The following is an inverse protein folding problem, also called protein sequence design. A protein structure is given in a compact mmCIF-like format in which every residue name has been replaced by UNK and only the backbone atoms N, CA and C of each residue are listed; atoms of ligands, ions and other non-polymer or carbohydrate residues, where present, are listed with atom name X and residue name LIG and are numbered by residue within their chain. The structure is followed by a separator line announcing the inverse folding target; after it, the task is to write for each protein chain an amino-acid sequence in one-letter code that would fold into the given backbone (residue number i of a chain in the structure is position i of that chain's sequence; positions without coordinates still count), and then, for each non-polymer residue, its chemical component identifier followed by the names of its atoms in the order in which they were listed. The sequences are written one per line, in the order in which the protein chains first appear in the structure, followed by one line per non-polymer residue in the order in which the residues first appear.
data_IF_043015400269
#
_entry.id   IF_043015400269
#
_cell.length_a   1.000
_cell.length_b   1.000
_cell.length_c   1.000
_cell.angle_alpha   90.00
_cell.angle_beta   90.00
_cell.angle_gamma   90.00
#
_symmetry.space_group_name_H-M   'P 1'
#
loop_
_entity.id
_entity.type
_entity.pdbx_description
1 polymer ?
#
# COMPACT_ATOMS: atom_id res chain seq x y z
N UNK A 1 -6.13 -14.81 55.60
CA UNK A 1 -6.94 -15.77 53.97
C UNK A 1 -7.77 -14.72 53.64
N UNK A 2 -7.09 -14.18 52.42
CA UNK A 2 -7.72 -13.35 51.64
C UNK A 2 -8.61 -13.17 50.26
N UNK A 3 -9.68 -12.81 50.56
CA UNK A 3 -10.29 -13.34 49.31
C UNK A 3 -10.00 -12.38 47.91
N UNK A 4 -10.07 -13.04 47.16
CA UNK A 4 -9.74 -12.72 45.87
C UNK A 4 -11.08 -12.01 45.33
N UNK A 5 -11.15 -11.10 44.68
CA UNK A 5 -12.35 -10.31 44.22
C UNK A 5 -12.15 -10.86 42.69
N UNK A 6 -12.87 -11.59 42.04
CA UNK A 6 -13.11 -11.91 40.87
C UNK A 6 -13.86 -10.61 40.30
N UNK A 7 -13.27 -9.99 39.34
CA UNK A 7 -13.31 -8.88 38.13
C UNK A 7 -14.31 -9.82 37.41
N UNK A 8 -15.86 -9.26 36.33
CA UNK A 8 -16.75 -9.64 35.73
C UNK A 8 -15.62 -9.64 34.51
N UNK A 9 -15.89 -11.15 33.78
CA UNK A 9 -15.28 -11.05 32.26
C UNK A 9 -16.49 -10.11 31.17
N UNK A 10 -15.83 -9.17 30.24
CA UNK A 10 -16.08 -8.80 29.52
C UNK A 10 -17.17 -9.64 29.00
N UNK A 11 -18.43 -9.32 28.64
CA UNK A 11 -20.02 -9.89 28.00
C UNK A 11 -18.99 -10.21 25.94
N UNK A 12 -19.29 -11.65 25.80
CA UNK A 12 -18.77 -11.58 24.50
C UNK A 12 -19.94 -11.09 23.30
N UNK A 13 -19.79 -10.00 23.18
CA UNK A 13 -20.85 -9.69 21.58
C UNK A 13 -20.99 -10.63 20.82
N UNK A 14 -22.47 -11.45 20.50
CA UNK A 14 -22.54 -12.15 20.03
C UNK A 14 -22.07 -11.97 18.67
N UNK A 15 -20.93 -12.75 18.02
CA UNK A 15 -20.86 -12.39 16.59
C UNK A 15 -21.77 -13.02 15.70
N UNK A 16 -22.44 -12.32 14.91
CA UNK A 16 -23.54 -12.84 14.13
C UNK A 16 -22.41 -13.70 13.31
N UNK A 17 -23.60 -14.86 13.19
CA UNK A 17 -22.84 -16.12 12.00
C UNK A 17 -22.85 -15.70 10.61
N UNK A 18 -21.59 -16.25 9.59
CA UNK A 18 -21.44 -15.24 8.45
C UNK A 18 -22.96 -15.85 7.56
N UNK A 19 -22.95 -15.19 6.79
CA UNK A 19 -23.96 -15.40 5.48
C UNK A 19 -23.69 -15.02 4.37
N UNK A 20 -23.33 -16.32 3.64
CA UNK A 20 -22.69 -16.23 2.43
C UNK A 20 -23.24 -15.50 0.91
N UNK A 21 -24.66 -15.35 1.82
CA UNK A 21 -25.88 -14.95 0.34
C UNK A 21 -25.35 -13.35 0.24
N UNK A 22 -24.85 -12.48 1.61
CA UNK A 22 -24.66 -11.50 1.88
C UNK A 22 -23.37 -10.46 0.53
N UNK A 23 -22.61 -11.74 0.72
CA UNK A 23 -21.13 -10.99 0.00
C UNK A 23 -21.28 -10.99 -1.59
N UNK A 24 -22.04 -10.08 -1.76
CA UNK A 24 -22.05 -9.48 -3.53
C UNK A 24 -20.80 -8.56 -4.25
N UNK A 25 -19.65 -8.90 -3.05
CA UNK A 25 -18.65 -8.40 -3.67
C UNK A 25 -17.35 -9.54 -3.69
N UNK A 26 -17.73 -10.85 -2.86
CA UNK A 26 -16.38 -12.06 -3.24
C UNK A 26 -16.70 -12.81 -3.87
N UNK A 27 -15.84 -13.21 -4.46
CA UNK A 27 -15.92 -13.85 -5.94
C UNK A 27 -15.24 -15.89 -5.47
N UNK A 28 -15.96 -16.51 -6.46
CA UNK A 28 -15.44 -18.08 -6.84
C UNK A 28 -14.34 -18.24 -6.06
N UNK A 29 -13.68 -18.82 -5.48
CA UNK A 29 -12.03 -19.05 -5.03
C UNK A 29 -11.75 -18.27 -3.95
N UNK A 30 -11.83 -17.07 -3.71
CA UNK A 30 -12.13 -16.67 -2.35
C UNK A 30 -11.74 -16.97 -0.98
N UNK A 31 -11.15 -17.89 -0.75
CA UNK A 31 -11.55 -18.45 0.77
C UNK A 31 -10.84 -17.89 1.89
N UNK A 32 -10.41 -16.75 1.73
CA UNK A 32 -9.34 -16.02 2.55
C UNK A 32 -10.29 -14.36 3.21
N UNK A 33 -11.38 -14.04 2.47
CA UNK A 33 -12.40 -12.86 2.55
C UNK A 33 -13.76 -13.39 2.39
N UNK A 34 -14.38 -12.61 3.42
CA UNK A 34 -15.86 -12.68 3.58
C UNK A 34 -16.40 -10.94 3.70
N UNK A 35 -17.81 -11.08 4.05
CA UNK A 35 -18.43 -9.35 4.35
C UNK A 35 -17.44 -8.49 3.73
N UNK A 36 -17.22 -8.95 2.43
CA UNK A 36 -16.26 -7.68 1.72
C UNK A 36 -17.45 -6.05 1.51
N UNK A 37 -16.77 -4.69 1.94
CA UNK A 37 -16.90 -3.62 1.39
C UNK A 37 -16.28 -2.84 0.73
N UNK A 38 -17.11 -1.88 -0.13
CA UNK A 38 -16.97 -0.69 -0.89
C UNK A 38 -16.82 0.21 0.08
N UNK A 39 -15.73 1.04 0.42
CA UNK A 39 -15.13 2.54 0.98
C UNK A 39 -15.33 3.52 -0.23
N UNK A 40 -14.86 3.49 -1.46
CA UNK A 40 -14.99 4.68 -2.28
C UNK A 40 -15.79 4.35 -3.37
N UNK A 41 -16.33 5.13 -3.95
CA UNK A 41 -17.15 5.00 -5.09
C UNK A 41 -17.06 5.61 -6.12
N UNK A 42 -15.55 5.66 -7.01
CA UNK A 42 -15.50 6.51 -8.50
C UNK A 42 -14.17 7.26 -8.71
N UNK A 43 -13.71 7.11 -9.85
CA UNK A 43 -12.35 8.00 -9.86
C UNK A 43 -10.93 6.36 -9.35
N UNK A 44 -9.70 7.58 -9.09
CA UNK A 44 -8.67 6.42 -8.94
C UNK A 44 -8.51 6.37 -7.24
N UNK A 45 -8.64 5.64 -6.49
CA UNK A 45 -8.57 5.44 -4.94
C UNK A 45 -7.87 4.40 -4.68
N UNK A 46 -6.35 4.38 -4.19
CA UNK A 46 -5.63 3.15 -3.44
C UNK A 46 -4.60 3.63 -2.77
N UNK A 47 -4.03 3.12 -2.58
CA UNK A 47 -2.91 2.85 -1.15
C UNK A 47 -3.49 3.11 0.23
N UNK A 48 -4.36 2.60 0.23
CA UNK A 48 -5.09 2.74 1.58
C UNK A 48 -4.58 1.41 2.75
N UNK A 49 -4.31 2.63 4.09
CA UNK A 49 -3.26 2.13 4.90
C UNK A 49 -4.30 2.07 6.42
N UNK A 50 -3.97 1.18 7.22
CA UNK A 50 -4.50 1.41 8.25
C UNK A 50 -4.20 2.46 9.69
N UNK A 51 -4.73 3.07 10.39
CA UNK A 51 -4.16 3.68 11.68
C UNK A 51 -3.58 2.54 12.52
N UNK A 52 -2.65 2.98 13.52
CA UNK A 52 -2.35 2.39 14.70
C UNK A 52 -3.39 1.49 15.42
N UNK A 53 -4.75 1.97 15.63
CA UNK A 53 -5.66 1.23 16.21
C UNK A 53 -6.71 0.62 15.53
N UNK A 54 -6.19 0.54 14.37
CA UNK A 54 -7.43 -0.06 13.25
C UNK A 54 -8.94 0.75 12.86
N UNK A 55 -8.86 1.90 13.20
CA UNK A 55 -9.92 2.60 13.45
C UNK A 55 -10.26 3.05 11.96
N UNK A 56 -9.39 3.96 10.98
CA UNK A 56 -8.88 5.25 10.04
C UNK A 56 -8.25 4.13 9.12
N UNK A 57 -8.29 4.44 8.20
CA UNK A 57 -7.68 4.40 7.00
C UNK A 57 -7.19 5.96 6.19
N UNK A 58 -6.37 5.97 5.86
CA UNK A 58 -5.53 6.71 4.94
C UNK A 58 -5.86 6.79 3.68
N UNK A 59 -5.89 6.70 2.77
CA UNK A 59 -5.93 6.39 1.28
C UNK A 59 -5.26 8.00 0.38
N UNK A 60 -4.83 7.77 -0.70
CA UNK A 60 -4.56 8.66 -2.28
C UNK A 60 -6.03 8.47 -3.08
N UNK A 61 -6.09 9.47 -3.78
CA UNK A 61 -7.27 9.74 -4.34
C UNK A 61 -6.98 11.06 -5.17
N UNK A 62 -7.52 10.83 -6.37
CA UNK A 62 -7.88 11.86 -8.01
C UNK A 62 -9.46 12.34 -7.69
N UNK A 63 -9.62 11.59 -7.25
CA UNK A 63 -11.26 11.42 -7.85
C UNK A 63 -11.67 12.69 -7.54
N UNK A 64 -12.53 13.82 -8.55
CA UNK A 64 -12.62 15.00 -9.25
C UNK A 64 -13.92 15.31 -8.29
N UNK A 65 -14.62 14.12 -7.31
CA UNK A 65 -16.00 14.83 -6.55
C UNK A 65 -15.15 15.38 -5.46
N UNK A 66 -14.55 14.48 -4.86
CA UNK A 66 -13.66 15.48 -3.37
C UNK A 66 -12.14 16.02 -3.63
N UNK A 67 -11.91 16.23 -4.43
CA UNK A 67 -10.50 16.74 -5.38
C UNK A 67 -10.22 17.14 -6.53
N UNK A 68 -10.56 18.60 -6.36
CA UNK A 68 -10.86 19.50 -7.88
C UNK A 68 -9.49 19.32 -8.52
N UNK A 69 -8.31 19.57 -8.08
CA UNK A 69 -7.23 20.40 -7.81
C UNK A 69 -6.71 18.91 -9.44
N UNK A 70 -7.21 17.69 -9.50
CA UNK A 70 -6.38 17.09 -10.83
C UNK A 70 -5.55 15.76 -10.68
N UNK A 71 -4.43 16.20 -9.52
CA UNK A 71 -3.24 15.15 -9.04
C UNK A 71 -3.91 14.56 -7.47
N UNK A 72 -3.33 13.52 -7.25
CA UNK A 72 -3.37 13.35 -6.29
C UNK A 72 -3.02 13.80 -5.03
N UNK A 73 -4.03 13.36 -4.29
CA UNK A 73 -4.04 14.11 -2.86
C UNK A 73 -4.15 12.78 -1.69
N UNK A 74 -3.96 12.93 -0.61
CA UNK A 74 -3.96 12.28 0.62
C UNK A 74 -5.44 12.50 1.78
N UNK A 75 -6.07 11.41 1.91
CA UNK A 75 -7.06 11.57 2.48
C UNK A 75 -7.63 10.51 3.49
N UNK A 76 -8.31 11.06 4.77
CA UNK A 76 -8.17 9.75 5.71
C UNK A 76 -9.92 9.73 5.76
N UNK A 77 -10.10 8.81 6.20
CA UNK A 77 -12.00 8.00 6.37
C UNK A 77 -12.02 6.83 7.81
N UNK A 78 -12.89 6.51 8.41
CA UNK A 78 -13.43 5.84 9.42
C UNK A 78 -13.40 4.47 8.13
N UNK A 79 -12.58 3.29 9.01
CA UNK A 79 -12.44 1.88 8.35
C UNK A 79 -13.85 1.31 8.32
N UNK A 80 -14.60 1.59 8.93
CA UNK A 80 -16.14 1.10 9.14
C UNK A 80 -16.73 1.33 7.59
N UNK A 81 -16.63 3.24 7.43
CA UNK A 81 -17.31 3.47 6.25
C UNK A 81 -18.59 4.26 6.88
N UNK A 82 -17.88 4.56 8.24
CA UNK A 82 -18.97 5.51 8.58
C UNK A 82 -18.09 7.57 8.64
N UNK A 83 -19.15 8.31 8.55
CA UNK A 83 -18.62 9.53 8.57
C UNK A 83 -17.90 9.66 9.30
N UNK A 84 -16.92 10.70 9.28
CA UNK A 84 -15.83 11.11 10.61
C UNK A 84 -16.58 11.88 11.49
N UNK A 85 -15.95 12.20 12.30
CA UNK A 85 -16.34 13.08 13.26
C UNK A 85 -17.04 15.10 13.33
N UNK A 86 -16.23 15.42 12.09
CA UNK A 86 -16.33 16.49 11.62
C UNK A 86 -17.81 16.56 10.43
N UNK A 87 -18.75 15.78 10.33
CA UNK A 87 -19.37 15.26 9.69
C UNK A 87 -19.18 14.71 8.29
N UNK A 88 -17.64 14.81 7.92
CA UNK A 88 -17.21 14.40 6.45
C UNK A 88 -17.02 13.31 5.92
N UNK A 89 -16.98 12.70 4.71
CA UNK A 89 -16.70 11.27 4.70
C UNK A 89 -15.35 11.41 4.72
N UNK A 90 -14.35 12.27 3.90
CA UNK A 90 -13.04 11.96 3.58
C UNK A 90 -12.78 13.04 4.02
N UNK A 91 -11.81 13.06 5.21
CA UNK A 91 -10.82 14.54 5.21
C UNK A 91 -9.86 14.41 4.17
N UNK A 92 -9.21 15.65 3.69
CA UNK A 92 -7.95 16.03 2.88
C UNK A 92 -6.91 16.16 4.31
N UNK A 93 -5.73 15.10 3.99
CA UNK A 93 -4.91 15.82 4.85
C UNK A 93 -3.49 16.32 4.66
N UNK A 94 -3.44 16.06 2.81
CA UNK A 94 -2.74 17.11 2.14
C UNK A 94 -2.81 18.41 2.02
N UNK A 95 -1.81 19.24 1.36
CA UNK A 95 -2.63 20.69 0.98
C UNK A 95 -3.64 21.24 0.09
N UNK A 96 -4.02 20.13 -0.61
CA UNK A 96 -4.64 20.02 -1.80
C UNK A 96 -4.05 21.04 -2.70
N UNK A 97 -2.46 21.02 -2.91
CA UNK A 97 -1.50 21.40 -3.89
C UNK A 97 -0.53 20.77 -4.15
N UNK A 98 -0.01 20.42 -5.59
CA UNK A 98 1.16 20.15 -5.72
C UNK A 98 0.93 18.39 -5.68
N UNK A 99 1.61 17.56 -6.12
CA UNK A 99 1.35 16.03 -6.63
C UNK A 99 1.37 15.28 -5.04
N UNK A 100 0.60 14.25 -4.91
CA UNK A 100 1.59 13.21 -3.32
C UNK A 100 1.65 11.87 -3.82
N UNK A 101 2.21 11.30 -3.13
CA UNK A 101 2.17 10.22 -3.10
C UNK A 101 2.46 9.19 -1.60
N UNK A 102 2.01 8.03 -1.55
CA UNK A 102 2.13 7.09 -0.48
C UNK A 102 1.89 7.50 0.55
N UNK A 103 0.36 7.82 1.40
CA UNK A 103 0.34 8.43 2.54
C UNK A 103 0.26 6.91 3.77
N UNK A 104 1.06 7.55 5.01
CA UNK A 104 1.16 6.42 6.13
C UNK A 104 0.54 6.82 7.36
N UNK A 105 0.16 6.27 8.22
CA UNK A 105 -0.24 6.76 9.88
C UNK A 105 1.72 6.53 10.69
N UNK A 106 1.16 7.93 11.54
CA UNK A 106 2.37 7.30 12.79
C UNK A 106 1.81 7.47 14.03
N UNK A 107 2.06 6.51 14.75
CA UNK A 107 1.60 5.94 15.97
C UNK A 107 0.63 7.37 17.17
N UNK A 108 1.09 8.24 16.40
CA UNK A 108 0.43 9.14 17.56
C UNK A 108 -1.07 10.05 16.08
N UNK A 109 -1.18 9.43 15.45
CA UNK A 109 -2.20 9.23 14.93
C UNK A 109 -2.09 10.37 13.53
N UNK A 110 -1.16 11.38 13.58
CA UNK A 110 -0.63 11.62 12.65
C UNK A 110 -0.17 11.08 10.98
N UNK A 111 -0.35 11.69 9.65
CA UNK A 111 0.22 10.77 8.57
C UNK A 111 1.50 11.57 8.06
N UNK A 112 1.96 10.69 7.51
CA UNK A 112 3.33 10.69 6.85
C UNK A 112 2.88 11.11 5.57
N UNK A 113 3.62 11.73 4.50
CA UNK A 113 3.39 11.25 2.85
C UNK A 113 4.30 12.54 1.40
N UNK A 114 4.10 11.98 1.18
CA UNK A 114 5.15 12.82 -0.40
C UNK A 114 4.71 13.73 -0.63
N UNK A 115 4.96 15.15 -0.81
CA UNK A 115 4.31 16.04 -1.72
C UNK A 115 5.30 16.95 -2.53
N UNK A 116 5.15 17.09 -3.57
CA UNK A 116 5.75 18.37 -4.56
C UNK A 116 4.88 19.87 -4.10
N UNK A 117 4.63 19.63 -3.44
CA UNK A 117 3.72 21.45 -3.26
C UNK A 117 4.62 22.34 -3.21
N UNK A 118 6.03 22.23 -2.17
CA UNK A 118 6.73 23.44 -1.75
C UNK A 118 7.19 23.57 -3.24
N UNK A 119 7.76 23.09 -3.75
CA UNK A 119 8.41 23.15 -5.26
C UNK A 119 6.81 24.06 -6.07
N UNK A 120 6.23 23.62 -6.44
CA UNK A 120 4.53 24.40 -6.95
C UNK A 120 3.44 23.87 -6.79
N UNK A 121 2.59 24.91 -6.26
CA UNK A 121 1.34 24.50 -5.94
C UNK A 121 0.20 23.27 -7.14
N UNK A 122 1.30 23.50 -8.64
CA UNK A 122 0.38 22.74 -9.70
C UNK A 122 1.02 21.81 -9.65
N UNK A 123 -0.48 20.63 -10.12
CA UNK A 123 0.40 19.39 -10.33
C UNK A 123 1.35 19.65 -11.52
N UNK A 124 2.23 18.84 -11.53
CA UNK A 124 4.03 18.92 -12.05
C UNK A 124 3.64 17.64 -13.49
N UNK A 125 3.42 18.18 -14.27
CA UNK A 125 3.35 17.83 -15.55
C UNK A 125 4.42 16.41 -15.69
N UNK A 126 3.33 15.31 -15.83
CA UNK A 126 3.80 13.79 -16.15
C UNK A 126 4.91 13.37 -17.25
N UNK A 127 6.01 12.58 -16.98
CA UNK A 127 6.36 12.19 -18.18
C UNK A 127 5.83 11.13 -19.24
N UNK A 128 4.38 10.36 -18.99
CA UNK A 128 3.75 9.86 -20.24
C UNK A 128 3.20 11.06 -20.14
N UNK A 129 2.66 12.53 -20.28
CA UNK A 129 2.45 13.47 -20.99
C UNK A 129 3.40 13.46 -22.16
N UNK A 130 4.81 13.99 -21.57
CA UNK A 130 5.70 14.53 -22.44
C UNK A 130 5.94 13.13 -23.40
N UNK A 131 5.76 11.83 -23.14
CA UNK A 131 6.59 11.02 -23.58
C UNK A 131 5.77 10.54 -24.69
N UNK A 132 4.38 9.80 -24.35
CA UNK A 132 3.36 8.68 -23.98
C UNK A 132 3.68 7.23 -24.01
N UNK A 133 4.16 7.18 -23.63
CA UNK A 133 4.87 6.05 -22.82
C UNK A 133 4.34 5.91 -21.28
N UNK A 134 4.29 4.44 -20.82
CA UNK A 134 3.71 4.52 -19.69
C UNK A 134 4.73 3.80 -18.57
N UNK A 135 5.13 5.20 -18.01
CA UNK A 135 6.26 5.49 -16.86
C UNK A 135 5.68 5.89 -15.52
N UNK A 136 6.86 5.49 -14.37
CA UNK A 136 6.25 6.28 -13.41
C UNK A 136 7.13 7.44 -13.48
N UNK A 137 6.58 8.79 -12.94
CA UNK A 137 7.18 9.90 -12.61
C UNK A 137 8.13 9.99 -11.01
N UNK A 138 9.32 10.28 -11.22
CA UNK A 138 10.25 10.44 -10.40
C UNK A 138 10.39 11.82 -10.17
N UNK A 139 9.00 12.13 -9.71
CA UNK A 139 9.93 14.49 -9.48
C UNK A 139 10.83 14.14 -7.91
N UNK A 140 11.64 14.97 -9.05
CA UNK A 140 13.06 15.23 -7.68
C UNK A 140 12.69 16.31 -7.21
N UNK A 141 11.35 16.90 -6.85
CA UNK A 141 10.97 17.45 -6.03
C UNK A 141 10.09 17.08 -5.23
N UNK A 142 9.49 15.72 -4.60
CA UNK A 142 8.74 15.40 -3.75
C UNK A 142 9.87 15.72 -2.68
N UNK A 143 9.33 16.30 -2.02
CA UNK A 143 10.24 15.94 -0.12
C UNK A 143 8.83 15.30 1.05
N UNK A 144 9.07 14.53 2.21
CA UNK A 144 8.31 13.40 2.95
C UNK A 144 7.84 14.88 4.17
N UNK A 145 6.03 14.98 4.07
CA UNK A 145 5.86 15.95 5.36
C UNK A 145 5.24 14.92 5.88
N UNK A 146 4.75 15.66 6.92
CA UNK A 146 3.64 15.06 8.49
C UNK A 146 2.62 16.38 8.68
N UNK A 147 1.45 15.43 8.70
CA UNK A 147 0.40 16.44 9.31
C UNK A 147 -0.40 15.65 10.30
N UNK A 148 -1.10 16.53 10.79
CA UNK A 148 -2.30 15.98 11.77
C UNK A 148 -3.71 15.12 10.76
N UNK A 149 -4.31 14.66 11.00
CA UNK A 149 -5.04 13.54 10.12
C UNK A 149 -6.82 14.41 9.76
N UNK A 150 -6.47 15.89 10.43
CA UNK A 150 -7.39 17.40 10.06
C UNK A 150 -6.31 17.80 8.92
N UNK A 151 -5.46 17.75 8.84
CA UNK A 151 -4.62 18.51 7.37
C UNK A 151 -3.73 19.51 8.07
N UNK A 152 -4.14 19.54 9.70
CA UNK A 152 -3.37 20.54 9.91
C UNK A 152 -1.88 20.54 10.52
N UNK A 153 -1.21 21.20 10.55
CA UNK A 153 0.00 21.28 11.50
C UNK A 153 1.28 20.79 10.67
N UNK A 154 1.29 21.08 9.41
CA UNK A 154 1.93 20.11 8.29
C UNK A 154 3.52 20.74 8.82
N UNK A 155 4.15 19.90 8.38
CA UNK A 155 5.86 19.97 8.54
C UNK A 155 6.47 19.13 7.71
N UNK A 156 7.74 19.66 7.29
CA UNK A 156 8.80 19.13 6.02
C UNK A 156 9.39 17.92 7.58
N UNK A 157 9.45 16.95 6.96
CA UNK A 157 10.18 15.41 7.87
C UNK A 157 11.68 15.32 6.82
N UNK A 158 11.52 15.09 5.64
CA UNK A 158 12.76 14.51 5.26
C UNK A 158 12.60 15.40 3.96
N UNK A 159 13.41 16.19 3.31
CA UNK A 159 13.75 16.61 1.97
C UNK A 159 15.09 17.06 1.88
N UNK A 160 15.15 17.63 0.48
CA UNK A 160 16.65 17.87 -0.64
C UNK A 160 16.93 17.73 -1.54
N UNK A 161 17.72 17.55 -2.13
CA UNK A 161 17.92 17.51 -3.70
C UNK A 161 18.10 16.21 -3.97
N UNK A 162 16.15 15.76 -4.96
CA UNK A 162 16.32 14.66 -5.47
C UNK A 162 14.53 14.13 -5.28
N UNK A 163 14.33 13.05 -5.38
CA UNK A 163 13.61 12.35 -4.99
C UNK A 163 13.29 11.64 -3.70
N UNK A 164 12.55 11.90 -2.94
CA UNK A 164 12.22 11.58 -1.29
C UNK A 164 10.61 11.09 -1.26
N UNK A 165 10.41 10.18 -1.55
CA UNK A 165 8.96 9.65 -1.36
C UNK A 165 8.99 8.05 -1.22
N UNK A 166 7.88 7.58 -0.58
CA UNK A 166 7.21 6.20 -1.02
C UNK A 166 7.35 5.82 0.69
N UNK A 167 7.09 6.87 1.78
CA UNK A 167 7.35 6.51 2.88
C UNK A 167 6.54 5.48 3.94
N UNK A 168 7.04 4.52 4.70
CA UNK A 168 6.34 3.98 5.52
C UNK A 168 6.98 3.90 6.84
N UNK A 169 6.17 3.64 8.19
CA UNK A 169 6.72 3.87 9.69
C UNK A 169 6.34 2.28 9.95
N UNK A 170 7.45 1.89 10.50
CA UNK A 170 7.47 0.86 11.79
C UNK A 170 6.47 0.97 12.30
N UNK A 171 6.09 -0.30 12.76
CA UNK A 171 4.77 -1.09 13.99
C UNK A 171 5.15 -0.59 15.24
N UNK A 172 6.67 -0.43 15.18
CA UNK A 172 6.97 0.21 16.75
C UNK A 172 7.36 1.70 16.53
N UNK A 173 6.93 2.65 16.01
CA UNK A 173 7.35 3.96 15.93
C UNK A 173 8.60 4.74 15.99
N UNK A 174 9.69 3.84 15.82
CA UNK A 174 10.92 4.01 15.91
C UNK A 174 11.41 4.95 14.11
N UNK A 175 10.77 4.16 13.19
CA UNK A 175 11.53 4.09 11.60
C UNK A 175 10.38 4.62 10.77
N UNK A 176 11.07 5.36 9.62
CA UNK A 176 10.41 5.62 8.61
C UNK A 176 11.30 4.75 7.39
N UNK A 177 11.01 4.00 6.41
CA UNK A 177 11.80 3.67 5.40
C UNK A 177 11.18 4.47 4.30
N UNK A 178 12.04 4.96 3.66
CA UNK A 178 11.39 5.78 2.11
C UNK A 178 12.62 5.38 0.63
N UNK A 179 12.05 5.76 -0.27
CA UNK A 179 12.81 5.56 -1.39
C UNK A 179 13.57 6.56 -1.78
N UNK A 180 14.57 7.19 -2.27
CA UNK A 180 15.13 8.32 -2.41
C UNK A 180 16.36 8.30 -3.80
N UNK A 181 16.51 9.40 -4.39
CA UNK A 181 17.51 9.25 -5.84
C UNK A 181 18.94 10.13 -5.38
N UNK A 182 18.67 10.02 -3.53
CA UNK A 182 20.29 11.16 -3.53
C UNK A 182 21.53 10.48 -3.16
N UNK A 183 21.29 8.86 -3.85
CA UNK A 183 22.55 8.38 -4.01
C UNK A 183 23.06 8.12 -5.46
N UNK A 184 22.28 8.74 -6.73
CA UNK A 184 21.79 8.36 -8.25
C UNK A 184 21.42 8.14 -8.36
N UNK A 185 20.78 6.68 -8.00
CA UNK A 185 19.65 5.56 -8.59
C UNK A 185 18.87 5.95 -6.93
N UNK A 186 17.38 5.30 -7.56
CA UNK A 186 16.09 5.00 -6.47
C UNK A 186 16.84 3.77 -5.27
N UNK A 187 17.15 4.42 -4.22
CA UNK A 187 17.12 3.42 -3.48
C UNK A 187 16.71 3.29 -2.16
N UNK A 188 16.42 2.32 -1.29
CA UNK A 188 15.78 2.67 -0.02
C UNK A 188 16.82 3.41 0.96
N UNK A 189 16.36 4.08 2.15
CA UNK A 189 17.01 4.74 3.34
C UNK A 189 15.67 4.49 4.61
N UNK A 190 16.50 4.54 5.67
CA UNK A 190 16.07 4.18 6.76
C UNK A 190 16.08 5.77 7.40
N UNK A 191 15.37 6.27 8.03
CA UNK A 191 15.20 7.32 9.34
C UNK A 191 14.82 6.97 10.32
N UNK A 192 15.65 7.42 11.35
CA UNK A 192 15.66 7.24 12.83
C UNK A 192 14.32 8.56 13.19
N UNK A 193 13.42 8.33 13.98
CA UNK A 193 12.60 9.60 13.85
C UNK A 193 12.73 10.27 15.28
N UNK A 194 13.74 9.24 16.54
CA UNK A 194 14.16 9.84 17.56
C UNK A 194 15.43 11.25 17.58
N UNK A 195 16.26 10.49 16.20
CA UNK A 195 17.28 10.90 16.26
C UNK A 195 17.80 12.00 14.69
N UNK A 196 16.88 11.25 14.22
CA UNK A 196 17.51 11.75 12.45
C UNK A 196 18.22 11.36 11.59
N UNK A 197 18.97 10.04 12.04
CA UNK A 197 20.27 9.02 11.67
C UNK A 197 19.02 8.68 10.29
N UNK A 198 19.72 8.56 9.08
CA UNK A 198 19.29 8.07 8.04
C UNK A 198 20.49 7.44 7.53
N UNK A 199 20.43 5.87 7.04
CA UNK A 199 21.10 5.10 6.72
C UNK A 199 20.66 4.22 5.19
N UNK A 200 21.66 4.30 4.22
CA UNK A 200 21.09 3.84 2.81
C UNK A 200 21.14 2.25 3.09
N UNK A 201 19.67 1.29 2.21
CA UNK A 201 19.66 0.11 2.54
C UNK A 201 20.28 -0.79 1.40
N UNK A 202 19.87 0.21 0.27
CA UNK A 202 20.22 -0.90 -0.58
C UNK A 202 20.85 0.18 -1.88
N UNK A 203 21.88 -0.32 -2.92
CA UNK A 203 22.85 0.03 -3.82
C UNK A 203 23.15 -0.81 -4.97
N UNK A 204 21.98 -1.45 -5.38
CA UNK A 204 22.16 -2.52 -6.67
C UNK A 204 21.49 -1.32 -7.65
N UNK A 205 21.76 -1.45 -8.80
CA UNK A 205 21.22 -0.95 -10.19
C UNK A 205 19.82 -1.48 -10.14
N UNK A 206 18.76 -0.16 -10.37
CA UNK A 206 17.38 -0.67 -10.39
C UNK A 206 16.65 0.07 -9.57
N UNK A 207 14.94 0.46 -9.68
CA UNK A 207 14.18 0.74 -9.05
C UNK A 207 14.02 -0.35 -8.11
N UNK A 208 14.11 0.38 -6.43
CA UNK A 208 14.34 -0.02 -5.05
C UNK A 208 13.00 1.05 -4.25
N UNK A 209 11.96 0.36 -4.56
CA UNK A 209 10.65 1.25 -4.18
C UNK A 209 9.87 0.60 -3.17
N UNK A 210 8.63 1.67 -2.53
CA UNK A 210 7.43 1.02 -1.95
C UNK A 210 7.30 -0.03 -1.12
N UNK A 211 8.48 0.22 0.33
CA UNK A 211 8.86 -0.73 1.51
C UNK A 211 8.11 -0.70 2.34
N UNK A 212 8.30 -1.83 2.88
CA UNK A 212 6.69 -1.65 4.13
C UNK A 212 7.69 -2.92 5.16
N UNK A 213 7.71 -2.29 6.54
CA UNK A 213 8.18 -3.16 7.63
C UNK A 213 7.61 -4.24 8.13
N UNK A 214 8.51 -5.40 8.69
CA UNK A 214 7.25 -6.37 9.22
C UNK A 214 7.09 -5.89 10.57
N UNK A 215 5.91 -6.81 11.06
CA UNK A 215 5.26 -6.70 12.21
C UNK A 215 6.28 -6.35 13.23
N UNK A 216 7.23 -7.14 13.22
CA UNK A 216 7.89 -6.74 14.71
C UNK A 216 9.48 -5.90 14.59
N UNK A 217 8.72 -4.83 13.26
CA UNK A 217 10.20 -3.58 13.27
C UNK A 217 11.10 -5.06 12.72
N UNK A 218 11.95 -5.91 12.30
CA UNK A 218 13.03 -6.24 12.69
C UNK A 218 13.58 -6.24 10.94
N UNK A 219 12.43 -6.47 10.00
CA UNK A 219 12.40 -6.65 8.38
C UNK A 219 11.72 -5.71 7.73
N UNK A 220 12.21 -5.45 6.31
CA UNK A 220 11.40 -4.88 5.26
C UNK A 220 11.09 -5.87 4.14
N UNK A 221 10.35 -5.48 3.88
CA UNK A 221 9.71 -5.96 2.45
C UNK A 221 9.44 -5.08 1.44
N UNK A 222 10.07 -5.25 -0.09
CA UNK A 222 9.89 -4.02 -1.01
C UNK A 222 9.72 -5.13 -2.32
N UNK A 223 9.69 -4.03 -3.45
CA UNK A 223 9.28 -4.55 -4.91
C UNK A 223 10.84 -3.52 -5.51
N UNK A 224 11.37 -4.64 -6.60
CA UNK A 224 12.65 -4.16 -7.08
C UNK A 224 12.66 -4.12 -8.59
N UNK A 225 13.29 -3.64 -9.18
CA UNK A 225 13.93 -3.97 -10.56
C UNK A 225 15.61 -4.17 -10.69
N UNK A 226 15.92 -5.64 -11.60
CA UNK A 226 17.19 -5.84 -11.48
C UNK A 226 17.44 -5.46 -13.12
N UNK A 227 17.51 -4.39 -14.16
CA UNK A 227 17.83 -4.44 -14.99
C UNK A 227 19.33 -4.48 -15.44
N UNK A 228 19.63 -5.28 -16.76
CA UNK A 228 20.75 -5.90 -17.57
C UNK A 228 20.96 -5.25 -18.75
N UNK A 229 22.05 -4.98 -18.99
CA UNK A 229 22.18 -4.43 -20.51
C UNK A 229 21.33 -3.16 -21.53
N UNK A 230 20.92 -4.06 -22.55
CA UNK A 230 19.78 -2.43 -22.93
C UNK A 230 19.30 -1.93 -22.12
N UNK A 231 18.13 -2.97 -21.15
CA UNK A 231 17.57 -2.51 -20.41
C UNK A 231 17.85 -1.41 -19.31
N UNK A 232 19.13 -1.76 -18.64
CA UNK A 232 20.13 -1.34 -17.73
C UNK A 232 20.66 -0.14 -18.29
N UNK A 233 20.60 0.47 -19.81
CA UNK A 233 20.54 1.95 -20.35
C UNK A 233 19.37 2.38 -20.51
N UNK A 234 18.73 1.89 -20.64
CA UNK A 234 16.95 2.48 -20.61
C UNK A 234 16.72 3.13 -19.49
N UNK A 235 16.85 2.40 -18.23
CA UNK A 235 16.59 2.39 -16.93
C UNK A 235 17.18 3.73 -16.76
N UNK A 236 18.62 3.97 -17.07
CA UNK A 236 19.43 5.01 -16.68
C UNK A 236 18.97 6.05 -17.32
N UNK A 237 18.61 5.82 -18.49
CA UNK A 237 18.24 6.91 -19.60
C UNK A 237 16.71 8.02 -19.11
N UNK A 238 15.58 7.12 -18.47
CA UNK A 238 14.79 7.45 -17.96
C UNK A 238 14.71 8.01 -16.59
N UNK A 239 16.16 7.41 -15.81
CA UNK A 239 16.40 8.22 -14.42
C UNK A 239 16.71 9.20 -14.84
N UNK A 240 17.04 10.09 -15.67
CA UNK A 240 18.39 10.90 -15.79
C UNK A 240 17.22 11.91 -16.26
N UNK A 241 15.48 11.72 -17.15
CA UNK A 241 14.58 12.86 -17.02
C UNK A 241 13.67 12.24 -16.01
N UNK A 242 13.66 11.77 -14.67
CA UNK A 242 12.85 11.88 -13.34
C UNK A 242 11.97 10.85 -13.69
N UNK A 243 12.17 9.88 -14.66
CA UNK A 243 11.06 8.90 -14.53
C UNK A 243 11.71 7.60 -14.72
N UNK A 244 10.77 6.38 -14.65
CA UNK A 244 11.31 5.18 -14.55
C UNK A 244 10.13 4.28 -15.34
N UNK A 245 10.43 3.14 -16.04
CA UNK A 245 9.23 1.94 -16.70
C UNK A 245 8.97 1.10 -15.77
N UNK A 246 8.09 0.51 -15.44
CA UNK A 246 7.40 0.16 -15.17
C UNK A 246 7.50 -1.70 -15.91
N UNK A 247 8.63 -2.62 -15.61
CA UNK A 247 8.79 -3.45 -16.29
C UNK A 247 8.65 -4.79 -15.00
N UNK A 248 9.74 -6.23 -14.99
CA UNK A 248 9.68 -6.56 -14.59
C UNK A 248 9.87 -6.51 -12.97
N UNK A 249 8.87 -6.66 -11.86
CA UNK A 249 9.52 -6.44 -10.78
C UNK A 249 9.34 -7.82 -9.91
N UNK A 250 10.16 -7.97 -8.59
CA UNK A 250 10.25 -8.94 -7.27
C UNK A 250 9.92 -8.38 -6.62
N UNK A 251 10.11 -9.12 -5.25
CA UNK A 251 9.97 -8.73 -3.97
C UNK A 251 11.11 -9.41 -3.19
N UNK A 252 11.74 -8.61 -2.44
CA UNK A 252 12.90 -8.70 -1.92
C UNK A 252 12.74 -8.31 -0.27
N UNK A 253 13.47 -8.82 0.46
CA UNK A 253 13.38 -8.69 2.01
C UNK A 253 14.59 -8.82 2.43
N UNK A 254 15.09 -7.72 4.13
CA UNK A 254 16.41 -7.82 4.51
C UNK A 254 15.85 -7.21 5.52
N UNK A 255 17.18 -7.16 6.79
CA UNK A 255 16.57 -6.90 7.84
C UNK A 255 16.72 -5.31 7.71
N UNK A 256 16.19 -4.85 8.58
CA UNK A 256 15.77 -3.14 8.76
C UNK A 256 17.41 -2.06 8.53
N UNK A 257 18.55 -3.37 8.76
CA UNK A 257 19.66 -3.09 8.73
C UNK A 257 20.51 -2.53 6.90
N UNK A 258 19.48 -3.47 6.51
CA UNK A 258 19.97 -3.50 4.77
C UNK A 258 20.52 -5.34 4.83
N UNK A 259 20.68 -5.73 6.00
CA UNK A 259 21.48 -6.98 6.10
C UNK A 259 20.64 -8.45 5.57
N UNK A 260 20.98 -9.23 5.05
CA UNK A 260 20.38 -10.26 4.74
C UNK A 260 19.50 -10.33 3.33
N UNK A 261 19.49 -9.24 2.62
CA UNK A 261 19.13 -9.27 1.77
C UNK A 261 19.11 -10.64 0.27
N UNK A 262 17.43 -10.64 0.30
CA UNK A 262 17.46 -11.71 -0.31
C UNK A 262 16.03 -11.76 -1.35
N UNK A 263 15.55 -12.13 -2.37
CA UNK A 263 14.46 -12.33 -3.42
C UNK A 263 13.59 -13.00 -2.57
N UNK A 264 12.25 -13.06 -2.82
CA UNK A 264 11.45 -13.62 -2.29
C UNK A 264 10.85 -14.28 -3.86
N UNK A 265 10.01 -13.47 -5.18
CA UNK A 265 9.52 -14.04 -5.78
C UNK A 265 10.54 -14.28 -7.36
N UNK A 266 10.15 -15.05 -8.35
CA UNK A 266 10.80 -15.71 -9.16
C UNK A 266 9.38 -15.58 -10.24
N UNK A 267 8.75 -14.74 -10.24
CA UNK A 267 7.31 -14.95 -11.06
C UNK A 267 7.51 -13.72 -12.21
N UNK A 268 7.06 -14.33 -13.34
CA UNK A 268 7.05 -13.35 -15.19
C UNK A 268 6.35 -12.41 -14.31
N UNK A 269 6.51 -10.88 -14.71
CA UNK A 269 5.74 -9.79 -14.82
C UNK A 269 6.26 -8.76 -13.79
N UNK A 270 5.20 -8.03 -13.24
CA UNK A 270 4.95 -7.19 -12.13
C UNK A 270 4.55 -7.84 -10.80
N UNK A 271 5.61 -8.12 -9.63
CA UNK A 271 5.01 -8.56 -8.37
C UNK A 271 5.48 -7.29 -7.69
N UNK A 272 4.47 -6.76 -7.15
CA UNK A 272 4.71 -5.59 -6.65
C UNK A 272 3.54 -4.95 -5.04
N UNK A 273 3.57 -4.39 -4.67
CA UNK A 273 2.71 -3.72 -3.45
C UNK A 273 2.87 -4.55 -1.92
N UNK A 274 3.82 -5.25 -1.70
CA UNK A 274 4.09 -6.36 -0.61
C UNK A 274 3.91 -5.58 1.05
N UNK A 275 3.14 -6.39 1.04
CA UNK A 275 2.58 -6.30 2.48
C UNK A 275 2.99 -7.56 3.78
N UNK A 276 3.39 -7.57 4.69
CA UNK A 276 3.96 -8.59 5.72
C UNK A 276 2.27 -9.55 5.94
N UNK A 277 2.39 -10.47 5.98
CA UNK A 277 1.16 -11.10 6.58
C UNK A 277 1.39 -10.65 8.24
N UNK A 278 0.21 -10.92 9.41
CA UNK A 278 0.57 -10.76 10.71
C UNK A 278 1.44 -11.70 11.28
N UNK A 279 1.76 -12.83 10.59
CA UNK A 279 2.46 -13.79 11.48
C UNK A 279 4.43 -13.43 11.00
N UNK A 280 4.68 -12.88 9.73
CA UNK A 280 5.59 -12.26 9.78
C UNK A 280 6.24 -13.42 8.52
N UNK A 281 6.00 -14.16 8.85
CA UNK A 281 6.76 -15.50 7.77
C UNK A 281 5.80 -15.42 6.05
N UNK A 282 4.49 -14.53 5.94
CA UNK A 282 4.45 -14.78 4.73
C UNK A 282 4.30 -13.51 3.94
N UNK A 283 4.82 -13.30 2.86
CA UNK A 283 3.93 -11.72 2.19
C UNK A 283 2.62 -12.08 1.28
N UNK A 284 2.03 -10.93 1.41
CA UNK A 284 0.60 -10.88 0.60
C UNK A 284 1.16 -9.15 -0.57
N UNK A 285 0.83 -9.59 -1.26
CA UNK A 285 1.30 -8.77 -3.01
C UNK A 285 0.53 -9.08 -3.96
N UNK A 286 0.76 -8.35 -4.70
CA UNK A 286 -0.14 -8.03 -5.90
C UNK A 286 0.91 -8.14 -7.40
N UNK A 287 0.24 -9.47 -8.16
CA UNK A 287 0.89 -9.73 -9.25
C UNK A 287 -0.01 -9.98 -10.31
N UNK A 288 0.72 -9.79 -11.60
CA UNK A 288 -0.19 -10.36 -13.11
C UNK A 288 -0.05 -11.74 -13.69
N UNK A 289 1.13 -12.19 -13.16
CA UNK A 289 2.19 -13.61 -13.69
C UNK A 289 1.46 -14.45 -14.40
N UNK A 290 0.16 -14.56 -13.42
CA UNK A 290 -0.73 -15.59 -14.46
C UNK A 290 -1.63 -15.28 -15.58
N UNK A 291 -1.71 -13.81 -15.57
CA UNK A 291 -2.15 -13.54 -16.99
C UNK A 291 -0.97 -12.90 -17.92
N UNK A 292 0.47 -12.98 -17.64
CA UNK A 292 1.20 -12.79 -18.83
C UNK A 292 0.64 -13.28 -20.47
N UNK A 293 0.48 -14.41 -20.38
CA UNK A 293 0.40 -15.00 -22.11
C UNK A 293 -0.83 -14.33 -22.79
N UNK A 294 -1.55 -13.37 -21.45
CA UNK A 294 -3.27 -12.67 -22.07
C UNK A 294 -2.61 -11.20 -22.38
N UNK A 295 -1.55 -11.01 -21.95
CA UNK A 295 -1.30 -9.75 -22.05
C UNK A 295 -0.81 -8.76 -20.33
N UNK A 296 -0.86 -9.19 -18.87
CA UNK A 296 -0.86 -9.12 -17.91
C UNK A 296 -1.49 -7.81 -17.36
N UNK A 297 -2.97 -7.83 -17.73
CA UNK A 297 -3.45 -6.42 -17.39
C UNK A 297 -4.54 -6.88 -16.32
N UNK A 298 -4.39 -7.91 -16.00
CA UNK A 298 -4.74 -8.44 -14.62
C UNK A 298 -4.22 -8.67 -13.75
N UNK A 299 -4.66 -8.00 -12.08
CA UNK A 299 -3.69 -8.46 -11.07
C UNK A 299 -4.75 -8.67 -9.91
N UNK A 300 -4.02 -10.07 -9.37
CA UNK A 300 -4.82 -10.63 -8.48
C UNK A 300 -3.57 -10.37 -6.97
N UNK A 301 -4.29 -10.64 -5.64
CA UNK A 301 -3.84 -11.08 -4.45
C UNK A 301 -3.11 -12.24 -4.23
N UNK A 302 -1.66 -11.78 -3.98
CA UNK A 302 -1.33 -13.64 -3.80
C UNK A 302 -0.55 -13.24 -2.52
N UNK A 303 -0.26 -14.71 -1.73
CA UNK A 303 0.51 -15.30 -0.29
C UNK A 303 1.63 -15.78 -0.89
N UNK A 304 2.69 -15.44 -0.34
CA UNK A 304 3.98 -15.80 -1.02
C UNK A 304 4.53 -16.46 1.23
N UNK A 305 4.90 -17.82 0.96
CA UNK A 305 5.80 -18.22 2.26
C UNK A 305 7.38 -17.92 1.84
N UNK A 306 7.85 -17.15 2.88
CA UNK A 306 8.97 -16.62 2.66
C UNK A 306 9.99 -17.42 2.90
N UNK A 307 10.04 -18.68 3.29
CA UNK A 307 10.74 -19.59 3.40
C UNK A 307 10.52 -20.73 2.24
N UNK A 308 9.46 -21.63 2.35
CA UNK A 308 9.17 -22.53 1.20
C UNK A 308 9.27 -21.75 0.04
N UNK A 309 8.60 -20.79 -0.38
CA UNK A 309 8.17 -20.16 -1.53
C UNK A 309 6.62 -20.32 -2.07
N UNK A 310 5.82 -21.27 -0.97
CA UNK A 310 4.70 -21.90 -1.39
C UNK A 310 3.77 -20.65 -2.08
N UNK A 311 2.87 -20.65 -3.11
CA UNK A 311 2.02 -19.36 -3.53
C UNK A 311 0.88 -19.95 -3.29
N UNK A 312 -0.11 -19.26 -3.28
CA UNK A 312 -1.31 -19.06 -3.02
C UNK A 312 -2.01 -17.75 -3.70
N UNK A 313 -2.87 -17.78 -4.63
CA UNK A 313 -4.01 -16.80 -4.99
C UNK A 313 -5.22 -16.49 -4.13
N UNK A 314 -5.09 -15.07 -3.54
CA UNK A 314 -6.13 -14.82 -2.77
C UNK A 314 -7.73 -13.90 -3.32
N UNK A 315 -7.28 -13.03 -3.92
CA UNK A 315 -8.37 -12.58 -4.90
C UNK A 315 -8.71 -13.74 -6.62
N UNK A 316 -9.68 -13.48 -7.00
CA UNK A 316 -10.00 -14.19 -8.21
C UNK A 316 -11.29 -13.53 -9.04
N UNK A 317 -11.02 -12.00 -8.72
CA UNK A 317 -11.57 -11.37 -9.69
C UNK A 317 -12.09 -10.87 -11.36
N UNK A 318 -11.12 -11.41 -11.34
CA UNK A 318 -10.89 -10.85 -13.06
C UNK A 318 -10.30 -9.91 -13.22
N UNK A 319 -9.88 -8.93 -12.66
CA UNK A 319 -9.96 -7.58 -13.15
C UNK A 319 -8.34 -6.59 -12.11
N UNK A 320 -8.28 -5.96 -11.99
CA UNK A 320 -7.08 -5.33 -10.94
C UNK A 320 -7.70 -5.36 -9.40
N UNK A 321 -6.65 -5.99 -8.47
CA UNK A 321 -7.15 -6.33 -7.14
C UNK A 321 -5.05 -5.53 -7.05
N UNK A 322 -4.93 -4.56 -5.93
CA UNK A 322 -3.62 -4.74 -5.63
C UNK A 322 -3.50 -3.89 -3.74
N UNK A 323 -2.55 -3.22 -3.61
CA UNK A 323 -2.33 -2.10 -2.85
C UNK A 323 -3.24 -2.83 -1.66
N UNK A 324 -2.65 -4.54 -1.06
CA UNK A 324 -3.18 -5.05 0.35
C UNK A 324 -2.58 -4.69 1.80
N UNK A 325 -3.18 -4.65 2.70
CA UNK A 325 -2.79 -4.26 3.97
C UNK A 325 -3.89 -4.84 5.10
N UNK A 326 -3.16 -5.74 5.80
CA UNK A 326 -3.93 -6.17 7.59
C UNK A 326 -3.69 -5.20 8.13
N UNK A 327 -5.10 -5.49 8.83
CA UNK A 327 -5.19 -4.15 9.56
C UNK A 327 -4.52 -4.54 11.12
N UNK A 328 -4.05 -3.77 12.05
CA UNK A 328 -3.44 -4.06 12.83
C UNK A 328 -3.67 -5.70 14.14
N UNK A 329 -4.70 -5.83 14.74
CA UNK A 329 -5.22 -7.28 14.75
C UNK A 329 -5.15 -8.59 13.98
N UNK A 330 -4.94 -8.12 13.15
CA UNK A 330 -5.07 -9.35 11.44
C UNK A 330 -6.53 -9.73 11.54
N UNK A 331 -7.13 -9.02 11.89
CA UNK A 331 -8.49 -9.58 11.43
C UNK A 331 -9.17 -9.22 10.09
N UNK A 332 -8.84 -7.93 9.48
CA UNK A 332 -9.32 -7.30 8.16
C UNK A 332 -8.09 -7.07 7.44
N UNK A 333 -8.49 -7.17 5.91
CA UNK A 333 -7.69 -6.77 5.04
C UNK A 333 -8.16 -5.61 4.39
N UNK A 334 -7.47 -4.43 3.70
CA UNK A 334 -7.72 -3.54 3.20
C UNK A 334 -6.69 -3.20 1.66
N UNK A 335 -8.00 -3.32 0.39
CA UNK A 335 -7.46 -3.77 -0.55
C UNK A 335 -7.83 -2.63 -1.28
N UNK A 336 -7.29 -2.41 -2.89
CA UNK A 336 -7.70 -1.38 -3.38
C UNK A 336 -7.95 -2.27 -5.01
N UNK A 337 -9.28 -2.21 -5.48
CA UNK A 337 -9.77 -2.81 -6.29
C UNK A 337 -10.97 -2.09 -7.51
N UNK A 338 -10.71 -2.97 -8.85
CA UNK A 338 -11.85 -2.65 -10.00
C UNK A 338 -13.26 -3.75 -9.65
N UNK A 339 -13.53 -3.92 -8.79
CA UNK A 339 -14.59 -5.24 -8.99
C UNK A 339 -15.71 -4.07 -8.46
N UNK A 340 -16.83 -4.77 -8.80
CA UNK A 340 -18.36 -4.32 -8.72
C UNK A 340 -19.24 -5.05 -8.01
N UNK A 341 -20.06 -4.71 -7.33
CA UNK A 341 -21.45 -5.64 -7.27
C UNK A 341 -22.21 -6.17 -8.04
N UNK A 342 -22.21 -5.67 -9.16
CA UNK A 342 -22.85 -6.29 -10.40
C UNK A 342 -22.26 -6.64 -11.32
N UNK A 343 -20.79 -6.82 -10.91
CA UNK A 343 -19.47 -7.23 -12.15
C UNK A 343 -19.60 -7.11 -13.05
N UNK A 344 -19.88 -5.80 -13.25
CA UNK A 344 -19.55 -4.97 -14.77
C UNK A 344 -17.97 -4.76 -14.86
N UNK A 345 -17.75 -4.54 -15.96
CA UNK A 345 -15.93 -3.89 -16.30
C UNK A 345 -16.49 -2.67 -15.58
N UNK A 346 -15.04 -2.12 -14.64
CA UNK A 346 -14.78 -0.75 -14.07
C UNK A 346 -13.41 -0.68 -14.93
N UNK A 347 -13.63 0.71 -15.19
CA UNK A 347 -11.71 1.41 -15.07
C UNK A 347 -11.58 2.39 -13.17
N UNK A 348 -12.54 2.38 -12.57
CA UNK A 348 -12.30 3.03 -11.61
C UNK A 348 -11.90 1.96 -10.00
N UNK A 349 -10.69 2.66 -9.93
CA UNK A 349 -10.36 2.05 -8.67
C UNK A 349 -10.51 2.63 -7.04
N UNK A 350 -10.96 1.48 -6.29
CA UNK A 350 -12.19 1.57 -5.31
C UNK A 350 -10.75 1.20 -4.00
N UNK A 351 -11.65 1.10 -2.82
CA UNK A 351 -11.00 1.00 -1.68
C UNK A 351 -12.04 0.10 -1.13
N UNK A 352 -11.43 -1.22 -0.55
CA UNK A 352 -12.39 -2.19 -0.10
C UNK A 352 -11.51 -2.28 1.69
N UNK A 353 -12.72 -3.12 2.31
CA UNK A 353 -12.25 -3.73 3.40
C UNK A 353 -12.80 -5.38 3.63
N UNK A 354 -12.08 -6.37 3.66
CA UNK A 354 -12.96 -7.34 4.53
C UNK A 354 -12.20 -8.15 5.56
N UNK A 355 -13.25 -8.90 6.08
CA UNK A 355 -13.04 -9.88 6.75
C UNK A 355 -11.61 -11.07 6.86
N UNK A 356 -11.15 -11.08 7.52
CA UNK A 356 -9.97 -11.97 6.80
C UNK A 356 -10.53 -13.71 7.80
N UNK A 357 -10.10 -14.44 6.87
CA UNK A 357 -10.23 -15.41 7.14
C UNK A 357 -9.14 -16.50 7.16
N UNK A 358 -8.11 -16.92 8.31
CA UNK A 358 -6.61 -17.49 8.68
C UNK A 358 -7.08 -18.80 8.01
N UNK A 359 -7.94 -19.65 8.11
CA UNK A 359 -8.08 -20.95 8.14
C UNK A 359 -9.60 -21.19 7.65
N UNK A 360 -9.47 -20.87 6.16
CA UNK A 360 -11.15 -20.71 5.33
C UNK A 360 -11.90 -22.60 5.63
N UNK A 361 -12.59 -22.33 5.72
CA UNK A 361 -13.61 -23.82 6.40
C UNK A 361 -14.43 -24.16 5.23
N UNK A 362 -15.11 -25.27 5.24
CA UNK A 362 -15.87 -25.93 4.08
C UNK A 362 -16.56 -24.97 3.12
N UNK A 363 -17.58 -24.08 4.13
CA UNK A 363 -18.77 -23.47 3.75
C UNK A 363 -17.51 -22.05 3.08
N UNK A 364 -16.27 -21.83 3.48
CA UNK A 364 -15.63 -20.68 2.03
C UNK A 364 -15.47 -21.02 1.15
N UNK A 365 -14.69 -22.57 1.03
CA UNK A 365 -13.86 -23.20 0.04
C UNK A 365 -15.74 -23.85 -1.04
N UNK A 366 -16.73 -23.87 -0.96
CA UNK A 366 -17.34 -23.59 -1.56
C UNK A 366 -18.32 -22.91 -1.63
N UNK A 367 -18.00 -21.56 -1.60
CA UNK A 367 -18.99 -20.35 -1.52
C UNK A 367 -18.70 -20.12 -3.17
N UNK A 368 -19.83 -19.98 -4.55
CA UNK A 368 -19.75 -20.01 -5.37
C UNK A 368 -20.31 -18.48 -5.72
N UNK A 369 -19.48 -17.42 -6.42
CA UNK A 369 -20.29 -16.30 -7.04
C UNK A 369 -21.35 -16.91 -7.56
N UNK A 370 -22.64 -15.75 -7.59
CA UNK A 370 -23.93 -16.04 -8.07
C UNK A 370 -24.59 -15.54 -9.72
#
# INVERSE_FOLDING_TARGET
MASADQQPEPASGARTAYDPATDSLRFTGEVHLRNIRQLTFGGNNAEAYWSYDGTQLVFQSDWKQINDQGCDQQFVMNADGSDLSSGEKYQLVSTGQGRTTCGYFLPDGRVIYSSTHAASPACPTTAAERTRSYVWDVFATFDIYVANADGTGQELLIGGEGYDAEPTVSPDGKYVIFTSTRSGDLELYRYELASGETIQLTDELGYDGGAFFSPDSKQIVWRASRPTGEDAETYRSLLRQNAVQPGALDLYVANIDGTNKRRVTQLPGANWAPFFHPSGEKILFASNHHTMAEGGREFDLFLIDIASGDLERVTYSGTFDAFPMFSPDGTKLVFASNRRGDRADSRDTNVFVADWVETPTPADRAFTTR
#
